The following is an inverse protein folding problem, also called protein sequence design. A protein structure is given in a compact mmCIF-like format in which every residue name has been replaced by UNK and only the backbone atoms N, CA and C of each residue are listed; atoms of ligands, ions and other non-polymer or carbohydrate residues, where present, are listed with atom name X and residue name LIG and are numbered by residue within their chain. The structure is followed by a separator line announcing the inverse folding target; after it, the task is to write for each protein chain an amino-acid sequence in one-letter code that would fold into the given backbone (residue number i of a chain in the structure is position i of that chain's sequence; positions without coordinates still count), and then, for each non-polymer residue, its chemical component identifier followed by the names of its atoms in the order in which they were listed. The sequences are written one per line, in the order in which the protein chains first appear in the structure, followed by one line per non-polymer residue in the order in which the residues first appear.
data_IF_039655333094
#
_entry.id   IF_039655333094
#
_cell.length_a   1.000
_cell.length_b   1.000
_cell.length_c   1.000
_cell.angle_alpha   90.00
_cell.angle_beta   90.00
_cell.angle_gamma   90.00
#
_symmetry.space_group_name_H-M   'P 1'
#
loop_
_entity.id
_entity.type
_entity.pdbx_description
1 polymer ?
#
# COMPACT_ATOMS: atom_id res chain seq x y z
N UNK A 1 9.78 -8.22 14.09
CA UNK A 1 8.75 -8.26 12.71
C UNK A 1 9.93 -8.29 11.61
N UNK A 2 10.42 -7.23 11.23
CA UNK A 2 10.94 -6.93 10.20
C UNK A 2 11.73 -8.02 9.64
N UNK A 3 12.53 -8.55 9.94
CA UNK A 3 13.01 -10.06 9.65
C UNK A 3 12.47 -11.07 9.14
N UNK A 4 11.10 -11.24 9.87
CA UNK A 4 10.23 -12.14 9.29
C UNK A 4 9.30 -11.61 8.11
N UNK A 5 9.38 -10.31 8.12
CA UNK A 5 8.44 -9.94 6.91
C UNK A 5 9.84 -9.84 5.64
N UNK A 6 11.48 -10.24 6.05
CA UNK A 6 12.20 -9.87 4.85
C UNK A 6 12.32 -11.05 4.27
N UNK A 7 12.60 -12.54 5.28
CA UNK A 7 12.03 -13.78 5.10
C UNK A 7 10.95 -14.61 4.29
N UNK A 8 9.95 -13.82 4.34
CA UNK A 8 8.55 -14.06 3.89
C UNK A 8 8.34 -13.52 2.70
N UNK A 9 9.04 -12.12 2.04
CA UNK A 9 9.69 -11.81 0.65
C UNK A 9 10.31 -12.67 -0.04
N UNK A 10 11.56 -13.35 0.73
CA UNK A 10 12.34 -14.51 0.02
C UNK A 10 11.09 -15.61 -0.60
N UNK A 11 9.91 -15.83 -0.19
CA UNK A 11 9.34 -17.19 0.22
C UNK A 11 8.38 -16.74 -0.60
N UNK A 12 7.81 -16.05 -1.47
CA UNK A 12 6.45 -15.61 -1.35
C UNK A 12 5.48 -16.22 -2.19
N UNK A 13 5.59 -17.56 -3.10
CA UNK A 13 4.81 -18.63 -3.43
C UNK A 13 4.38 -19.26 -2.18
N UNK A 14 4.67 -19.63 -1.04
CA UNK A 14 4.47 -20.75 -0.25
C UNK A 14 3.75 -19.81 1.44
N UNK A 15 4.14 -18.65 1.62
CA UNK A 15 3.84 -17.67 2.73
C UNK A 15 2.55 -17.33 2.80
N UNK A 16 1.92 -17.21 3.97
CA UNK A 16 0.44 -16.46 4.64
C UNK A 16 0.98 -15.23 5.72
N UNK A 17 0.24 -14.42 5.69
CA UNK A 17 0.59 -13.06 6.42
C UNK A 17 -0.44 -14.02 8.13
N UNK A 18 -0.26 -13.32 8.78
CA UNK A 18 -0.78 -13.49 9.98
C UNK A 18 -1.17 -11.81 10.17
N UNK A 19 -2.32 -11.49 10.79
CA UNK A 19 -2.91 -10.19 11.31
C UNK A 19 -2.18 -9.26 11.64
N UNK A 20 -1.19 -10.00 12.46
CA UNK A 20 -0.13 -9.09 13.38
C UNK A 20 0.60 -8.47 11.98
N UNK A 21 1.33 -9.58 11.48
CA UNK A 21 2.13 -8.86 10.44
C UNK A 21 1.84 -7.75 9.28
N UNK A 22 0.06 -8.23 8.84
CA UNK A 22 -0.54 -7.09 8.61
C UNK A 22 -0.52 -5.75 9.27
N UNK A 23 -0.88 -5.96 9.91
CA UNK A 23 -1.10 -5.02 11.04
C UNK A 23 0.52 -3.82 11.35
N UNK A 24 1.39 -4.57 11.48
CA UNK A 24 2.76 -4.27 11.24
C UNK A 24 2.73 -3.67 9.71
N UNK A 25 2.69 -4.05 8.82
CA UNK A 25 2.61 -3.42 7.33
C UNK A 25 2.11 -2.36 7.34
N UNK A 26 0.95 -1.96 8.11
CA UNK A 26 -0.07 -1.07 7.59
C UNK A 26 1.28 0.19 8.83
N UNK A 27 1.24 0.04 10.06
CA UNK A 27 1.73 0.67 10.86
C UNK A 27 3.28 1.09 10.28
N UNK A 28 3.89 0.56 8.98
CA UNK A 28 5.00 0.98 8.87
C UNK A 28 5.25 1.79 7.65
N UNK A 29 4.19 2.09 7.06
CA UNK A 29 3.77 2.38 5.77
C UNK A 29 4.25 3.71 5.80
N UNK A 30 4.47 4.09 6.74
CA UNK A 30 5.06 5.99 6.50
C UNK A 30 6.13 6.20 7.34
N UNK A 31 7.32 4.53 7.42
CA UNK A 31 8.42 4.63 8.33
C UNK A 31 9.47 5.74 7.73
N UNK A 32 10.24 6.54 8.80
CA UNK A 32 10.96 7.43 8.44
C UNK A 32 12.43 6.60 7.98
N UNK A 33 12.48 5.20 8.06
CA UNK A 33 13.65 4.69 7.64
C UNK A 33 13.04 4.56 6.34
N UNK A 34 14.20 4.85 5.00
CA UNK A 34 13.34 4.39 4.19
C UNK A 34 13.86 2.81 3.60
N UNK A 35 14.71 2.46 4.39
CA UNK A 35 14.78 0.72 3.87
C UNK A 35 13.75 0.19 4.52
N UNK A 36 12.92 0.30 5.74
CA UNK A 36 11.69 -0.53 5.81
C UNK A 36 11.11 0.26 5.11
N UNK A 37 10.43 1.12 5.20
CA UNK A 37 9.37 2.06 3.90
C UNK A 37 9.14 1.72 2.82
N UNK A 38 10.37 2.14 1.94
CA UNK A 38 10.54 2.01 0.84
C UNK A 38 10.77 0.42 0.44
N UNK A 39 11.82 0.18 0.51
CA UNK A 39 12.52 -1.36 0.51
C UNK A 39 11.95 -2.93 0.66
N UNK A 40 11.11 -2.25 1.95
CA UNK A 40 10.47 -3.76 2.60
C UNK A 40 8.80 -3.75 3.03
N UNK A 41 7.87 -2.87 3.47
CA UNK A 41 6.84 -2.15 3.37
C UNK A 41 6.20 -2.41 2.14
N UNK A 42 6.50 -1.83 1.15
CA UNK A 42 5.94 -1.38 0.36
C UNK A 42 5.70 -2.73 -0.95
N UNK A 43 6.95 -2.99 -0.94
CA UNK A 43 7.31 -4.57 -2.08
C UNK A 43 6.39 -5.31 -1.03
N UNK A 44 6.05 -5.58 0.26
CA UNK A 44 5.36 -6.80 0.99
C UNK A 44 3.81 -6.67 0.66
N UNK A 45 3.23 -5.39 0.68
CA UNK A 45 2.51 -5.07 -0.09
C UNK A 45 1.94 -5.14 -0.84
N UNK A 46 2.74 -4.37 -2.00
CA UNK A 46 2.63 -4.27 -3.55
C UNK A 46 2.42 -5.94 -3.74
N UNK A 47 3.90 -6.74 -4.23
CA UNK A 47 3.39 -8.09 -4.39
C UNK A 47 2.61 -9.23 -3.48
N UNK A 48 1.94 -8.39 -2.27
CA UNK A 48 0.99 -9.58 -1.56
C UNK A 48 -0.26 -9.07 -2.33
N UNK A 49 -0.08 -7.72 -2.67
CA UNK A 49 -1.87 -7.76 -3.55
C UNK A 49 -1.82 -8.32 -4.53
N UNK A 50 -0.63 -8.06 -5.65
CA UNK A 50 -0.54 -8.75 -7.17
C UNK A 50 -0.58 -10.06 -6.82
N UNK A 51 -0.17 -11.10 -5.42
CA UNK A 51 0.10 -12.69 -5.92
C UNK A 51 -1.22 -12.65 -5.00
N UNK A 52 -2.26 -12.00 -4.38
CA UNK A 52 -3.48 -12.72 -3.77
C UNK A 52 -2.83 -13.25 -2.50
N UNK A 53 -1.77 -12.65 -1.48
CA UNK A 53 -1.17 -13.56 -0.59
C UNK A 53 -2.50 -12.81 0.84
N UNK A 54 -3.01 -11.88 0.74
CA UNK A 54 -4.12 -11.46 1.87
C UNK A 54 -5.09 -12.04 1.82
N UNK A 55 -5.62 -12.54 3.24
CA UNK A 55 -7.03 -12.94 3.25
C UNK A 55 -8.00 -11.94 2.95
N UNK A 56 -9.33 -12.12 2.59
CA UNK A 56 -10.33 -10.54 2.52
C UNK A 56 -10.19 -9.99 3.75
N UNK A 57 -10.75 -10.16 5.07
CA UNK A 57 -10.67 -9.74 6.34
C UNK A 57 -9.06 -9.14 6.31
N UNK A 58 -8.16 -9.27 5.94
CA UNK A 58 -6.77 -8.53 5.77
C UNK A 58 -6.90 -7.51 4.73
N UNK A 59 -6.94 -7.96 3.94
CA UNK A 59 -7.50 -7.06 2.84
C UNK A 59 -8.01 -5.38 3.48
N UNK A 60 -9.49 -5.83 4.42
CA UNK A 60 -9.81 -4.85 4.71
C UNK A 60 -9.74 -4.31 5.87
N UNK A 61 -8.17 -4.25 6.54
CA UNK A 61 -7.98 -4.00 7.20
C UNK A 61 -7.23 -2.41 6.48
N UNK A 62 -8.12 -1.37 7.43
CA UNK A 62 -7.76 0.11 6.63
C UNK A 62 -6.71 0.35 7.25
N UNK A 63 -5.87 0.94 5.88
CA UNK A 63 -4.94 1.79 6.00
C UNK A 63 -4.89 3.35 6.47
N UNK A 64 -4.26 3.84 7.22
CA UNK A 64 -4.50 5.31 8.16
C UNK A 64 -4.35 6.24 6.78
N UNK A 65 -5.48 7.63 6.57
CA UNK A 65 -5.65 8.39 5.37
C UNK A 65 -4.07 9.41 5.94
N UNK A 66 -3.56 9.43 6.95
CA UNK A 66 -2.62 10.45 7.64
C UNK A 66 -1.04 10.35 7.04
N UNK A 67 -0.96 8.67 6.51
CA UNK A 67 0.45 8.55 6.43
C UNK A 67 0.93 8.36 4.40
N UNK A 68 0.08 8.95 4.06
CA UNK A 68 -0.70 8.42 3.11
C UNK A 68 -1.09 9.54 1.91
N UNK A 69 0.32 10.31 1.70
CA UNK A 69 0.17 11.42 0.46
C UNK A 69 0.18 10.72 -1.24
N UNK A 70 1.83 10.65 -1.23
CA UNK A 70 2.32 10.13 -2.22
C UNK A 70 2.02 8.29 -2.60
N UNK A 71 2.31 7.47 -1.64
CA UNK A 71 1.99 6.24 -1.59
C UNK A 71 0.39 5.90 -1.61
N UNK A 72 -0.50 6.42 -1.18
CA UNK A 72 -1.82 6.27 -1.07
C UNK A 72 -2.19 6.44 -2.75
N UNK A 73 -1.86 7.40 -3.29
CA UNK A 73 -1.99 7.47 -4.85
C UNK A 73 -1.83 5.73 -5.34
N UNK A 74 -0.34 5.52 -5.02
CA UNK A 74 0.00 3.76 -5.68
C UNK A 74 -0.75 2.70 -5.05
N UNK A 75 -1.17 3.13 -3.82
CA UNK A 75 -1.86 1.82 -3.47
C UNK A 75 -2.98 1.84 -3.50
N UNK A 76 -3.83 2.87 -3.52
CA UNK A 76 -5.40 3.06 -4.13
C UNK A 76 -5.28 2.47 -5.81
N UNK A 77 -4.54 2.79 -6.65
CA UNK A 77 -3.74 2.24 -7.76
C UNK A 77 -3.68 0.83 -8.08
N UNK A 78 -3.03 0.08 -7.03
CA UNK A 78 -2.74 -1.16 -6.92
C UNK A 78 -3.91 -1.80 -6.31
N UNK A 79 -4.99 -1.50 -5.57
CA UNK A 79 -6.16 -1.66 -4.99
C UNK A 79 -7.63 -1.48 -5.88
N UNK A 80 -7.44 -0.77 -6.66
CA UNK A 80 -7.96 -0.67 -8.44
C UNK A 80 -7.92 -1.62 -9.02
N UNK A 81 -6.77 -1.82 -9.42
CA UNK A 81 -6.34 -2.25 -10.57
C UNK A 81 -6.71 -3.95 -10.08
N UNK A 82 -6.03 -4.41 -8.77
CA UNK A 82 -7.01 -5.66 -8.64
C UNK A 82 -8.29 -5.93 -8.57
N UNK A 83 -8.50 -5.17 -7.83
CA UNK A 83 -10.53 -5.46 -8.17
C UNK A 83 -11.41 -5.20 -9.45
N UNK A 84 -10.26 -4.41 -10.32
CA UNK A 84 -11.25 -4.89 -11.77
C UNK A 84 -10.17 -5.60 -12.44
N UNK A 85 -9.68 -6.70 -11.90
CA UNK A 85 -9.27 -7.70 -12.82
C UNK A 85 -9.98 -9.12 -12.27
N UNK A 86 -10.62 -9.51 -13.81
CA UNK A 86 -11.44 -10.57 -13.15
C UNK A 86 -11.34 -11.59 -12.80
N UNK A 87 -9.96 -12.05 -13.16
CA UNK A 87 -9.33 -13.35 -12.87
C UNK A 87 -8.58 -13.21 -11.42
N UNK A 88 -8.71 -11.98 -10.81
CA UNK A 88 -7.95 -11.58 -9.24
C UNK A 88 -9.68 -12.38 -8.79
N UNK A 89 -8.53 -12.80 -7.50
CA UNK A 89 -9.38 -12.90 -6.17
C UNK A 89 -10.14 -11.62 -5.17
N UNK A 90 -9.71 -10.50 -5.72
CA UNK A 90 -9.83 -8.85 -5.10
C UNK A 90 -11.22 -8.58 -6.07
N UNK A 91 -11.31 -9.26 -7.30
CA UNK A 91 -12.95 -8.81 -7.76
C UNK A 91 -14.20 -8.33 -7.41
N UNK A 92 -14.39 -6.84 -7.81
CA UNK A 92 -15.58 -6.63 -7.36
C UNK A 92 -15.92 -6.32 -5.86
N UNK A 93 -14.53 -6.45 -4.94
CA UNK A 93 -14.81 -6.15 -3.61
C UNK A 93 -15.17 -4.75 -3.27
N UNK A 94 -14.66 -3.95 -4.07
CA UNK A 94 -15.20 -2.34 -3.86
C UNK A 94 -16.68 -1.91 -4.37
N UNK A 95 -17.20 -1.37 -3.57
CA UNK A 95 -18.02 -0.66 -4.44
C UNK A 95 -18.08 0.88 -5.20
N UNK A 96 -19.29 0.65 -5.93
CA UNK A 96 -18.72 2.21 -6.79
C UNK A 96 -18.79 3.22 -5.68
N UNK A 97 -19.32 3.65 -4.96
CA UNK A 97 -18.69 4.55 -3.83
C UNK A 97 -17.72 4.82 -3.24
N UNK A 98 -16.80 3.40 -3.09
CA UNK A 98 -15.49 3.41 -2.63
C UNK A 98 -14.64 3.88 -4.29
N UNK A 99 -14.57 3.03 -5.30
CA UNK A 99 -14.48 3.46 -6.49
C UNK A 99 -14.06 5.08 -6.54
N UNK A 100 -14.66 5.12 -6.70
CA UNK A 100 -15.54 7.13 -7.20
C UNK A 100 -14.76 7.72 -5.51
N UNK A 101 -15.01 7.76 -4.56
CA UNK A 101 -14.16 7.81 -3.53
C UNK A 101 -12.36 8.19 -4.29
N UNK A 102 -11.78 6.87 -4.00
CA UNK A 102 -10.16 6.46 -4.51
C UNK A 102 -10.30 7.69 -5.82
N UNK A 103 -10.98 8.25 -6.61
CA UNK A 103 -10.64 8.62 -7.98
C UNK A 103 -10.68 10.06 -7.52
N UNK A 104 -11.68 10.18 -6.76
CA UNK A 104 -12.03 12.06 -6.54
C UNK A 104 -10.75 12.31 -5.72
N UNK A 105 -10.45 11.52 -4.99
CA UNK A 105 -9.28 11.40 -3.94
C UNK A 105 -7.57 11.84 -4.70
N UNK A 106 -7.87 11.18 -5.66
CA UNK A 106 -6.57 10.76 -6.42
C UNK A 106 -7.00 12.43 -6.83
N UNK A 107 -7.54 12.55 -7.90
CA UNK A 107 -7.69 13.84 -8.61
C UNK A 107 -7.30 15.17 -7.54
N UNK A 108 -8.48 15.10 -6.39
CA UNK A 108 -8.13 16.23 -5.35
C UNK A 108 -6.50 16.50 -5.22
N UNK A 109 -6.02 14.92 -5.05
CA UNK A 109 -4.63 14.79 -4.56
C UNK A 109 -3.57 15.64 -5.73
N UNK A 110 -3.46 15.22 -6.92
CA UNK A 110 -3.09 16.01 -7.79
C UNK A 110 -3.20 17.70 -7.93
N UNK A 111 -4.42 17.74 -7.73
CA UNK A 111 -4.62 19.39 -8.19
C UNK A 111 -4.26 20.24 -6.51
N UNK A 112 -4.07 19.60 -5.14
CA UNK A 112 -3.43 20.36 -4.42
C UNK A 112 -2.39 20.20 -4.34
N UNK A 113 -1.45 18.94 -4.74
CA UNK A 113 0.09 18.96 -4.94
C UNK A 113 0.65 20.32 -5.30
N UNK A 114 1.47 20.72 -4.67
CA UNK A 114 2.38 21.70 -5.13
C UNK A 114 4.00 21.66 -4.27
N UNK A 115 4.12 20.46 -3.86
CA UNK A 115 5.68 20.58 -3.06
C UNK A 115 6.25 19.69 -4.28
N UNK A 116 7.06 19.81 -5.35
CA UNK A 116 7.95 18.83 -6.07
C UNK A 116 9.42 18.48 -5.21
N UNK A 117 9.23 18.99 -3.50
CA UNK A 117 10.15 18.61 -2.46
C UNK A 117 10.89 16.91 -2.18
N UNK A 118 10.71 15.78 -2.94
CA UNK A 118 11.92 14.76 -3.14
C UNK A 118 12.08 14.17 -1.67
N UNK A 119 12.80 15.43 -0.83
CA UNK A 119 13.39 14.97 -0.02
C UNK A 119 13.30 16.25 1.31
N UNK A 120 13.08 15.41 2.60
CA UNK A 120 12.95 16.24 4.26
C UNK A 120 14.12 15.64 4.54
N UNK A 121 15.16 16.71 5.04
CA UNK A 121 16.08 16.66 5.95
C UNK A 121 15.51 15.86 7.34
N UNK A 122 14.25 16.33 7.66
CA UNK A 122 13.70 15.37 9.20
C UNK A 122 13.23 14.25 8.61
N UNK A 123 12.51 13.38 7.71
CA UNK A 123 11.50 12.74 7.09
C UNK A 123 12.47 11.54 5.67
N UNK A 124 13.63 12.26 5.24
CA UNK A 124 13.68 11.62 4.17
C UNK A 124 12.99 11.42 2.73
N UNK A 125 12.96 10.53 2.06
CA UNK A 125 12.10 10.93 0.78
C UNK A 125 10.76 10.94 1.03
N UNK A 126 10.01 11.95 1.08
CA UNK A 126 8.85 12.44 1.09
C UNK A 126 7.59 12.14 -0.05
N UNK A 127 8.51 11.99 -1.62
CA UNK A 127 7.47 12.32 -2.59
C UNK A 127 8.24 10.56 -3.57
N UNK A 128 7.10 9.69 -3.87
CA UNK A 128 7.44 9.04 -5.20
C UNK A 128 6.70 10.05 -6.28
N UNK A 129 7.59 9.93 -7.11
CA UNK A 129 6.69 10.59 -8.66
C UNK A 129 5.59 9.66 -9.34
N UNK A 130 4.67 9.84 -8.82
CA UNK A 130 3.47 9.08 -9.36
C UNK A 130 3.58 9.26 -11.24
#
# INVERSE_FOLDING_TARGET
MENIVRSKLEQLEEMTWTDNEVTWLIDHIGDVDPVIRDELVYNAISLSLIQEKFTLDQYHQRIPSTLQRSFTALMNACLIAVDDEVENKYYGQLTKEEKDYFFNQAILYLRKERSQTGHSTKYGWIHAIA
#
